data_IF_572323008608
#
_entry.id   IF_572323008608
#
_cell.length_a   1.000
_cell.length_b   1.000
_cell.length_c   1.000
_cell.angle_alpha   90.00
_cell.angle_beta   90.00
_cell.angle_gamma   90.00
#
_symmetry.space_group_name_H-M   'P 1'
#
loop_
_entity.id
_entity.type
_entity.pdbx_description
1 polymer ?
#
# COMPACT_ATOMS: atom_id res chain seq x y z
N UNK A 1 -14.63 -3.40 5.93
CA UNK A 1 -15.72 -3.56 5.42
C UNK A 1 -15.85 -1.95 4.66
N UNK A 2 -15.49 -0.71 5.16
CA UNK A 2 -15.76 0.66 4.86
C UNK A 2 -14.62 1.07 3.40
N UNK A 3 -13.74 0.26 4.20
CA UNK A 3 -12.28 0.67 2.75
C UNK A 3 -12.85 -0.24 1.28
N UNK A 4 -13.65 -1.12 1.33
CA UNK A 4 -13.59 -1.72 -0.10
C UNK A 4 -15.18 -0.85 -0.53
N UNK A 5 -15.87 -0.42 0.22
CA UNK A 5 -17.35 0.38 -0.43
C UNK A 5 -16.80 1.48 -0.33
N UNK A 6 -15.81 2.07 0.19
CA UNK A 6 -15.43 3.46 -0.56
C UNK A 6 -14.40 3.06 -2.17
N UNK A 7 -13.67 1.93 -1.98
CA UNK A 7 -13.12 2.16 -3.13
C UNK A 7 -14.14 1.53 -4.43
N UNK A 8 -14.94 0.88 -4.53
CA UNK A 8 -16.27 1.24 -5.36
C UNK A 8 -16.96 2.05 -5.61
N UNK A 9 -17.16 3.15 -4.73
CA UNK A 9 -17.96 4.44 -4.56
C UNK A 9 -17.30 5.18 -5.42
N UNK A 10 -15.92 4.97 -5.15
CA UNK A 10 -15.07 5.89 -6.05
C UNK A 10 -14.94 5.54 -7.54
N UNK A 11 -15.33 4.30 -7.85
CA UNK A 11 -14.67 3.98 -9.34
C UNK A 11 -16.45 4.11 -10.18
N UNK A 12 -17.69 4.18 -8.94
CA UNK A 12 -18.58 4.07 -10.04
C UNK A 12 -18.99 4.97 -10.31
N UNK A 13 -18.18 6.66 -9.60
CA UNK A 13 -18.72 7.63 -9.64
C UNK A 13 -17.53 8.36 -10.86
N UNK A 14 -16.88 7.15 -11.62
CA UNK A 14 -16.13 7.49 -12.61
C UNK A 14 -14.71 7.55 -12.24
N UNK A 15 -14.32 7.96 -11.14
CA UNK A 15 -12.72 8.36 -10.97
C UNK A 15 -11.89 7.16 -11.42
N UNK A 16 -10.61 7.48 -11.73
CA UNK A 16 -9.46 6.72 -11.98
C UNK A 16 -8.88 5.89 -11.20
N UNK A 17 -9.90 4.85 -10.58
CA UNK A 17 -9.36 4.14 -9.21
C UNK A 17 -8.57 2.75 -9.85
N UNK A 18 -8.02 3.16 -10.23
CA UNK A 18 -6.73 1.50 -10.94
C UNK A 18 -5.60 1.54 -11.00
N UNK A 19 -4.89 0.30 -11.07
CA UNK A 19 -3.20 0.64 -10.85
C UNK A 19 -3.26 1.10 -9.36
N UNK A 20 -3.90 1.21 -8.09
CA UNK A 20 -3.61 1.27 -6.92
C UNK A 20 -2.63 0.19 -5.95
N UNK A 21 -1.89 0.55 -5.58
CA UNK A 21 -0.72 -0.54 -4.66
C UNK A 21 -1.74 -0.13 -2.88
N UNK A 22 -1.77 -1.76 -2.34
CA UNK A 22 -2.81 -1.55 -1.13
C UNK A 22 -1.44 -2.79 -0.69
N UNK A 23 -1.44 -2.51 0.97
CA UNK A 23 -1.02 -3.13 1.80
C UNK A 23 -1.48 -3.53 3.25
N UNK A 24 -1.28 -5.19 3.42
CA UNK A 24 -1.74 -4.99 5.03
C UNK A 24 -0.47 -5.35 5.71
N UNK A 25 -0.63 -5.17 6.54
CA UNK A 25 0.86 -5.21 7.49
C UNK A 25 0.17 -5.86 9.11
N UNK A 26 -0.69 -6.84 9.13
CA UNK A 26 -0.67 -7.61 10.15
C UNK A 26 0.17 -8.18 11.07
N UNK A 27 0.23 -8.60 12.12
CA UNK A 27 1.07 -9.61 12.53
C UNK A 27 0.76 -11.05 12.14
N UNK A 28 -0.33 -11.87 11.87
CA UNK A 28 -0.64 -12.79 11.40
C UNK A 28 -1.82 -12.78 9.78
N UNK A 29 -1.77 -13.78 9.18
CA UNK A 29 -2.58 -13.56 7.81
C UNK A 29 -4.22 -14.09 8.63
N UNK A 30 -4.95 -13.05 8.16
CA UNK A 30 -6.37 -12.96 8.22
C UNK A 30 -7.30 -12.96 6.94
N UNK A 31 -8.08 -13.75 6.54
CA UNK A 31 -8.78 -13.86 5.57
C UNK A 31 -9.56 -12.70 5.17
N UNK A 32 -9.75 -12.05 6.28
CA UNK A 32 -10.59 -10.49 5.62
C UNK A 32 -10.02 -9.41 5.03
N UNK A 33 -8.49 -9.41 5.65
CA UNK A 33 -7.68 -8.41 5.49
C UNK A 33 -7.09 -8.50 3.95
N UNK A 34 -6.81 -9.76 3.88
CA UNK A 34 -6.19 -10.37 2.87
C UNK A 34 -7.08 -10.22 1.26
N UNK A 35 -8.73 -10.45 1.88
CA UNK A 35 -9.33 -9.97 0.50
C UNK A 35 -9.78 -9.03 0.57
N UNK A 36 -10.05 -8.28 1.16
CA UNK A 36 -11.11 -6.89 1.34
C UNK A 36 -9.84 -5.80 1.17
N UNK A 37 -8.95 -5.83 1.16
CA UNK A 37 -7.81 -4.97 1.20
C UNK A 37 -6.59 -5.44 -0.18
N UNK A 38 -6.02 -6.92 0.02
CA UNK A 38 -5.06 -7.16 -0.65
C UNK A 38 -5.31 -7.16 -2.56
N UNK A 39 -6.61 -8.87 -2.16
CA UNK A 39 -7.02 -9.32 -3.55
C UNK A 39 -8.08 -8.40 -4.54
N UNK A 40 -9.26 -7.94 -3.78
CA UNK A 40 -10.13 -7.40 -4.51
C UNK A 40 -10.01 -6.11 -5.38
N UNK A 41 -9.00 -4.56 -4.12
CA UNK A 41 -9.08 -3.91 -4.53
C UNK A 41 -7.57 -3.69 -6.08
N UNK A 42 -7.13 -4.70 -6.22
CA UNK A 42 -5.99 -4.90 -6.94
C UNK A 42 -6.63 -5.68 -8.14
N UNK A 43 -7.77 -6.18 -8.43
CA UNK A 43 -8.20 -7.12 -9.27
C UNK A 43 -8.10 -6.28 -10.52
N UNK A 44 -8.70 -5.10 -10.55
CA UNK A 44 -8.43 -4.66 -11.99
C UNK A 44 -7.12 -3.82 -12.15
N UNK A 45 -5.80 -4.25 -11.74
CA UNK A 45 -4.61 -3.61 -11.84
C UNK A 45 -4.38 -3.04 -10.45
N UNK A 46 -2.52 -3.12 -10.71
CA UNK A 46 -2.01 -2.34 -9.07
C UNK A 46 -1.34 -3.57 -8.62
N UNK A 47 -0.92 -3.50 -7.00
CA UNK A 47 0.10 -4.56 -6.13
C UNK A 47 -0.79 -4.47 -4.82
N UNK A 48 -1.23 -5.41 -4.71
CA UNK A 48 -1.65 -6.01 -3.53
C UNK A 48 -0.40 -6.62 -2.71
N UNK A 49 0.19 -6.11 -1.63
CA UNK A 49 1.32 -6.77 -0.74
C UNK A 49 0.68 -7.26 0.64
N UNK A 50 1.16 -8.36 1.16
CA UNK A 50 0.22 -8.76 2.57
C UNK A 50 1.59 -8.90 3.51
N UNK A 51 2.30 -8.16 4.52
CA UNK A 51 3.40 -8.06 5.03
C UNK A 51 3.41 -8.46 6.66
N UNK A 52 3.94 -10.35 6.84
CA UNK A 52 3.45 -10.39 8.12
C UNK A 52 4.56 -10.19 9.24
N UNK A 53 4.28 -9.41 10.05
CA UNK A 53 5.85 -9.27 10.97
C UNK A 53 5.35 -8.80 12.22
N UNK A 54 6.18 -8.59 13.15
CA UNK A 54 5.77 -8.07 14.13
C UNK A 54 5.56 -6.78 13.88
N UNK A 55 4.94 -5.41 14.41
CA UNK A 55 4.61 -4.02 14.40
C UNK A 55 5.99 -3.47 14.78
N UNK A 56 6.61 -4.10 15.97
CA UNK A 56 7.47 -3.35 17.02
C UNK A 56 8.83 -3.76 15.60
N UNK A 57 9.35 -4.49 14.74
CA UNK A 57 9.90 -4.56 13.93
C UNK A 57 9.66 -4.04 12.46
N UNK A 58 8.24 -4.25 11.79
CA UNK A 58 8.03 -3.88 10.76
C UNK A 58 7.87 -2.39 10.67
N UNK A 59 6.92 -1.65 11.60
CA UNK A 59 6.80 0.22 11.22
C UNK A 59 7.98 0.61 11.12
N UNK A 60 9.09 0.29 12.73
CA UNK A 60 10.32 1.03 12.46
C UNK A 60 10.88 0.50 11.30
N UNK A 61 11.12 -0.20 10.72
CA UNK A 61 11.56 -0.83 9.21
C UNK A 61 11.33 -0.23 8.01
N UNK A 62 9.75 0.10 8.11
CA UNK A 62 9.25 0.48 7.11
C UNK A 62 9.79 2.34 6.92
N UNK A 63 9.42 2.84 8.18
CA UNK A 63 10.04 4.13 8.56
C UNK A 63 11.30 4.48 8.05
N UNK A 64 11.90 3.61 7.75
CA UNK A 64 13.34 3.76 7.78
C UNK A 64 13.62 3.93 6.38
N UNK A 65 13.19 2.60 5.54
CA UNK A 65 13.41 2.83 4.29
C UNK A 65 12.49 3.94 3.61
N UNK A 66 11.40 4.45 4.52
CA UNK A 66 11.07 5.34 3.57
C UNK A 66 11.37 7.09 3.75
N UNK A 67 12.44 6.64 4.95
CA UNK A 67 13.60 8.11 5.18
C UNK A 67 14.79 7.71 4.41
N UNK A 68 15.60 6.56 3.93
CA UNK A 68 16.27 6.70 3.31
C UNK A 68 15.90 6.54 1.72
N UNK A 69 14.85 5.90 1.45
CA UNK A 69 14.39 6.58 -0.22
C UNK A 69 13.93 8.21 -0.22
N UNK A 70 13.55 8.79 0.51
CA UNK A 70 13.41 10.03 0.45
C UNK A 70 15.10 11.11 0.59
N UNK A 71 15.61 10.49 0.94
CA UNK A 71 17.27 10.86 0.92
C UNK A 71 17.56 10.93 -0.69
N UNK A 72 18.00 9.67 -1.08
CA UNK A 72 18.25 9.09 -1.84
C UNK A 72 17.25 9.78 -3.14
N UNK A 73 16.12 10.12 -3.45
CA UNK A 73 15.32 10.52 -4.40
C UNK A 73 15.77 11.99 -3.97
N UNK A 74 16.48 12.83 -3.07
CA UNK A 74 16.83 14.45 -3.13
C UNK A 74 18.05 14.92 -3.47
N UNK A 75 19.00 13.64 -3.00
CA UNK A 75 20.27 13.81 -3.48
C UNK A 75 20.24 13.44 -4.55
N UNK A 76 19.61 12.39 -5.42
CA UNK A 76 19.77 12.37 -6.79
C UNK A 76 18.74 13.43 -7.78
N UNK A 77 18.45 14.46 -7.21
CA UNK A 77 17.84 15.35 -7.82
C UNK A 77 18.59 16.89 -8.00
N UNK A 78 19.78 16.49 -6.70
CA UNK A 78 20.50 17.70 -6.95
C UNK A 78 21.95 17.70 -7.73
N UNK A 79 22.25 16.36 -8.39
CA UNK A 79 23.32 15.69 -9.19
C UNK A 79 22.64 16.06 -10.60
N UNK A 80 21.62 15.91 -11.20
CA UNK A 80 21.35 16.42 -12.09
C UNK A 80 20.77 18.10 -12.81
N UNK A 81 21.45 19.07 -12.08
CA UNK A 81 21.47 20.20 -12.31
C UNK A 81 22.36 21.34 -12.39
#
# INVERSE_FOLDING_TARGET
>A
EVFLKSITMTRNLGYPTKNITTANLDMIRHYRPLVNVVERPTLHGGRGLNIIDKHEKNIPALYHAIIKYQREKREGSDDDA
#
